data_IF_068032990116
#
_entry.id   IF_068032990116
#
_cell.length_a   1.000
_cell.length_b   1.000
_cell.length_c   1.000
_cell.angle_alpha   90.00
_cell.angle_beta   90.00
_cell.angle_gamma   90.00
#
_symmetry.space_group_name_H-M   'P 1'
#
loop_
_entity.id
_entity.type
_entity.pdbx_description
1 polymer ?
#
# COMPACT_ATOMS: atom_id res chain seq x y z
N UNK A 1 -4.46 -29.75 6.93
CA UNK A 1 -3.67 -27.70 6.21
C UNK A 1 -4.20 -27.33 5.52
N UNK A 2 -4.34 -25.96 6.54
CA UNK A 2 -5.29 -24.56 5.37
C UNK A 2 -3.65 -24.20 4.54
N UNK A 3 -4.59 -24.17 3.37
CA UNK A 3 -3.63 -23.37 2.65
C UNK A 3 -2.57 -22.03 3.15
N UNK A 4 -1.77 -21.65 2.72
CA UNK A 4 -1.04 -20.42 3.25
C UNK A 4 -1.21 -19.62 2.83
N UNK A 5 -1.40 -18.00 3.59
CA UNK A 5 -2.27 -16.73 3.25
C UNK A 5 -2.00 -16.32 2.00
N UNK A 6 -0.52 -16.42 1.76
CA UNK A 6 -0.50 -15.67 0.36
C UNK A 6 -0.58 -16.54 -1.05
N UNK A 7 -0.90 -18.06 -0.87
CA UNK A 7 -1.39 -18.53 -1.85
C UNK A 7 -2.86 -18.16 -1.98
N UNK A 8 -3.66 -18.17 -0.97
CA UNK A 8 -5.04 -17.72 -1.42
C UNK A 8 -5.28 -16.42 -1.37
N UNK A 9 -4.56 -14.99 -1.37
CA UNK A 9 -4.66 -14.06 -2.07
C UNK A 9 -4.24 -14.08 -3.16
N UNK A 10 -3.18 -15.07 -3.45
CA UNK A 10 -2.64 -14.56 -4.92
C UNK A 10 -3.73 -15.17 -5.88
N UNK A 11 -4.59 -15.72 -5.70
CA UNK A 11 -5.58 -16.82 -6.08
C UNK A 11 -6.73 -15.85 -6.28
N UNK A 12 -7.37 -14.91 -5.04
CA UNK A 12 -8.18 -14.00 -5.24
C UNK A 12 -6.95 -12.82 -6.09
N UNK A 13 -6.33 -12.27 -6.17
CA UNK A 13 -5.43 -11.49 -7.64
C UNK A 13 -5.97 -11.96 -9.01
N UNK A 14 -6.13 -12.98 -8.78
CA UNK A 14 -6.44 -13.47 -10.53
C UNK A 14 -8.06 -13.47 -11.00
N UNK A 15 -8.72 -13.85 -9.95
CA UNK A 15 -10.14 -13.94 -9.81
C UNK A 15 -10.35 -12.26 -10.32
N UNK A 16 -9.87 -11.10 -10.13
CA UNK A 16 -10.26 -10.10 -9.69
C UNK A 16 -9.18 -8.86 -11.28
N UNK A 17 -8.96 -9.90 -11.74
CA UNK A 17 -7.74 -9.47 -13.22
C UNK A 17 -6.34 -9.02 -12.55
N UNK A 18 -6.04 -9.62 -11.80
CA UNK A 18 -4.69 -9.66 -11.27
C UNK A 18 -4.18 -7.96 -11.37
N UNK A 19 -4.45 -7.37 -10.51
CA UNK A 19 -3.78 -6.04 -10.71
C UNK A 19 -2.56 -6.07 -10.93
N UNK A 20 -2.01 -4.48 -11.36
CA UNK A 20 -0.44 -4.26 -11.31
C UNK A 20 0.05 -2.99 -10.66
N UNK A 21 1.15 -3.31 -10.82
CA UNK A 21 2.58 -1.99 -10.22
C UNK A 21 1.96 -0.82 -11.13
N UNK A 22 2.38 0.60 -10.93
CA UNK A 22 2.34 1.38 -12.03
C UNK A 22 3.90 1.00 -13.17
N UNK A 23 4.81 0.20 -12.78
CA UNK A 23 5.51 -0.29 -13.51
C UNK A 23 5.59 -1.40 -14.61
N UNK A 24 3.98 -2.41 -14.25
CA UNK A 24 3.53 -3.02 -15.66
C UNK A 24 3.51 -4.03 -14.60
N UNK A 25 4.06 -4.46 -14.02
CA UNK A 25 4.03 -5.48 -12.66
C UNK A 25 3.22 -6.42 -12.48
N UNK A 26 2.56 -7.71 -12.93
CA UNK A 26 1.48 -8.08 -11.90
C UNK A 26 1.75 -8.46 -10.23
N UNK A 27 0.60 -8.30 -10.00
CA UNK A 27 0.94 -7.97 -8.38
C UNK A 27 1.18 -10.03 -8.11
N UNK A 28 1.97 -10.40 -7.42
CA UNK A 28 1.62 -11.32 -6.69
C UNK A 28 1.67 -11.70 -5.21
N UNK A 29 1.80 -12.76 -4.13
CA UNK A 29 1.25 -12.61 -3.04
C UNK A 29 2.31 -13.41 -2.52
N UNK A 30 3.97 -13.37 -1.72
CA UNK A 30 4.51 -14.18 -1.61
C UNK A 30 5.19 -14.43 0.01
N UNK A 31 5.25 -15.36 0.50
CA UNK A 31 5.35 -15.66 1.83
C UNK A 31 7.29 -15.52 2.14
N UNK A 32 8.02 -16.17 0.94
CA UNK A 32 9.07 -15.59 1.15
C UNK A 32 9.49 -14.64 -0.49
N UNK A 33 9.69 -13.40 -0.24
CA UNK A 33 10.10 -12.67 -1.27
C UNK A 33 11.15 -13.12 -1.79
N UNK A 34 11.48 -12.78 -3.10
CA UNK A 34 12.82 -13.05 -4.30
C UNK A 34 13.45 -12.94 -3.69
N UNK A 35 13.90 -11.36 -3.13
CA UNK A 35 15.05 -10.76 -2.87
C UNK A 35 15.13 -10.33 -1.84
N UNK A 36 16.64 -9.48 -1.35
CA UNK A 36 16.91 -8.61 -0.45
C UNK A 36 16.31 -6.98 -0.52
N UNK A 37 16.01 -6.59 -1.76
CA UNK A 37 15.17 -5.05 -1.75
C UNK A 37 14.38 -4.73 -1.07
N UNK A 38 14.46 -3.26 -0.84
CA UNK A 38 13.64 -2.86 0.28
C UNK A 38 12.23 -3.24 -0.12
N UNK A 39 11.34 -3.35 0.70
CA UNK A 39 9.97 -3.59 0.52
C UNK A 39 9.42 -3.12 -0.64
N UNK A 40 9.42 -1.30 -0.67
CA UNK A 40 8.94 -0.85 -1.28
C UNK A 40 9.30 -0.77 -3.44
N UNK A 41 10.77 -1.02 -3.04
CA UNK A 41 11.77 -1.22 -4.44
C UNK A 41 11.59 -2.81 -4.83
N UNK A 42 11.28 -3.39 -4.05
CA UNK A 42 10.63 -5.00 -4.17
C UNK A 42 9.46 -5.41 -5.35
N UNK A 43 8.37 -4.46 -4.95
CA UNK A 43 7.30 -4.45 -5.10
C UNK A 43 6.96 -3.73 -6.44
N UNK A 44 7.77 -2.27 -6.41
CA UNK A 44 7.84 -1.57 -7.82
C UNK A 44 8.69 -2.49 -8.87
N UNK A 45 9.57 -3.49 -8.55
CA UNK A 45 10.48 -4.12 -9.34
C UNK A 45 10.12 -5.59 -10.17
N UNK A 46 9.43 -5.67 -9.40
CA UNK A 46 8.89 -7.45 -9.62
C UNK A 46 6.99 -7.67 -9.33
N UNK A 47 6.22 -6.65 -9.12
CA UNK A 47 5.12 -6.92 -8.01
C UNK A 47 4.75 -8.08 -6.85
N UNK A 48 5.91 -8.54 -6.51
CA UNK A 48 5.91 -9.21 -5.22
C UNK A 48 5.54 -8.54 -3.61
N UNK A 49 4.61 -8.36 -3.85
CA UNK A 49 3.68 -8.03 -2.26
C UNK A 49 4.20 -9.18 -0.98
N UNK A 50 5.04 -9.49 -0.23
CA UNK A 50 5.34 -10.10 0.93
C UNK A 50 4.51 -9.91 1.95
N UNK A 51 3.94 -11.46 2.01
CA UNK A 51 2.55 -12.15 2.81
C UNK A 51 3.25 -13.24 3.73
N UNK A 52 3.80 -12.23 4.41
CA UNK A 52 4.17 -14.01 5.88
C UNK A 52 3.20 -14.64 6.53
N UNK A 53 3.04 -16.01 6.86
CA UNK A 53 2.43 -16.59 7.08
C UNK A 53 2.15 -15.93 8.67
N UNK A 54 0.91 -16.19 9.41
CA UNK A 54 0.95 -15.29 10.96
C UNK A 54 0.74 -14.27 10.82
N UNK A 55 1.09 -13.62 10.01
CA UNK A 55 1.52 -12.12 9.57
C UNK A 55 0.04 -11.00 9.56
N UNK A 56 -0.56 -10.54 10.47
CA UNK A 56 -2.10 -9.84 10.21
C UNK A 56 -1.69 -8.35 9.37
N UNK A 57 -0.86 -8.00 9.83
CA UNK A 57 -0.76 -6.64 9.04
C UNK A 57 0.04 -6.66 7.85
N UNK A 58 0.51 -8.11 7.48
CA UNK A 58 0.77 -8.30 5.96
C UNK A 58 -0.74 -9.06 5.15
N UNK A 59 -1.08 -9.47 6.04
CA UNK A 59 -2.31 -9.80 5.45
C UNK A 59 -3.72 -8.83 5.18
N UNK A 60 -3.65 -7.95 6.18
CA UNK A 60 -4.38 -6.27 5.75
C UNK A 60 -4.06 -6.10 4.98
N UNK A 61 -2.45 -5.23 4.52
CA UNK A 61 -1.80 -4.84 3.61
C UNK A 61 -2.43 -5.49 2.10
N UNK A 62 -2.06 -6.52 2.78
CA UNK A 62 -2.53 -7.41 0.92
C UNK A 62 -3.88 -7.04 0.31
N UNK A 63 -5.12 -7.20 1.50
CA UNK A 63 -6.06 -6.45 0.99
C UNK A 63 -6.45 -5.45 0.66
N UNK A 64 -5.54 -4.33 1.39
CA UNK A 64 -5.83 -2.74 0.49
C UNK A 64 -5.14 -2.87 -0.83
N UNK A 65 -4.37 -3.82 -0.97
CA UNK A 65 -3.66 -3.95 -2.37
C UNK A 65 -4.91 -4.66 -3.29
N UNK A 66 -5.60 -5.53 -2.91
CA UNK A 66 -6.63 -6.43 -3.72
C UNK A 66 -7.94 -5.10 -3.65
N UNK A 67 -8.14 -4.34 -2.59
CA UNK A 67 -9.26 -3.77 -3.06
C UNK A 67 -8.98 -1.86 -3.94
N UNK A 68 -7.71 -1.44 -3.56
CA UNK A 68 -7.48 -0.08 -4.01
C UNK A 68 -6.36 -0.68 -4.73
N UNK A 69 -6.22 -1.06 -5.57
CA UNK A 69 -5.14 -1.38 -6.51
C UNK A 69 -4.50 -0.53 -6.93
N UNK A 70 -4.91 0.45 -7.86
CA UNK A 70 -4.72 1.88 -8.65
C UNK A 70 -3.50 2.70 -7.15
N UNK A 71 -4.43 3.16 -6.20
CA UNK A 71 -4.34 4.18 -5.00
C UNK A 71 -2.57 3.27 -4.77
N UNK A 72 -2.68 2.34 -4.40
CA UNK A 72 -1.32 1.09 -3.89
C UNK A 72 -0.55 1.18 -4.40
N UNK A 73 -0.89 1.16 -6.09
CA UNK A 73 0.52 1.00 -7.19
C UNK A 73 1.22 2.46 -7.03
N UNK A 74 0.31 3.66 -7.60
CA UNK A 74 0.81 4.93 -7.50
C UNK A 74 1.93 5.47 -5.79
N UNK A 75 1.03 4.87 -4.63
CA UNK A 75 1.88 5.11 -3.64
C UNK A 75 3.30 4.35 -3.01
N UNK A 76 2.99 2.90 -3.75
CA UNK A 76 4.24 2.33 -4.04
C UNK A 76 5.42 3.00 -4.80
N UNK A 77 4.84 3.74 -6.23
CA UNK A 77 6.23 4.10 -7.24
C UNK A 77 6.06 5.25 -6.23
N UNK A 78 5.54 5.83 -5.81
CA UNK A 78 6.10 7.07 -5.00
C UNK A 78 7.22 7.13 -3.98
N UNK A 79 6.80 5.98 -3.41
CA UNK A 79 8.34 5.59 -1.99
C UNK A 79 9.17 4.94 -2.82
N UNK A 80 9.00 4.12 -3.83
CA UNK A 80 10.33 4.11 -4.80
C UNK A 80 10.96 4.72 -5.38
N UNK A 81 10.39 6.10 -5.96
CA UNK A 81 11.18 6.91 -6.25
C UNK A 81 11.56 7.82 -5.28
N UNK A 82 11.26 7.75 -4.24
CA UNK A 82 11.76 8.63 -2.93
C UNK A 82 13.05 7.47 -2.11
N UNK A 83 12.96 6.35 -2.53
CA UNK A 83 14.19 5.54 -2.19
C UNK A 83 15.58 5.77 -2.84
N UNK A 84 15.00 5.77 -4.12
CA UNK A 84 16.10 6.70 -4.85
C UNK A 84 17.00 7.31 -4.46
N UNK A 85 16.33 8.42 -3.96
CA UNK A 85 16.62 9.73 -3.88
C UNK A 85 17.35 9.88 -2.40
N UNK A 86 17.80 8.72 -1.70
CA UNK A 86 17.98 8.57 -0.20
C UNK A 86 19.25 8.07 -0.27
N UNK A 87 19.69 7.53 -1.35
CA UNK A 87 21.20 6.78 -1.58
C UNK A 87 22.15 7.77 -0.71
N UNK A 88 22.07 8.71 -0.32
CA UNK A 88 22.99 10.12 0.02
C UNK A 88 23.37 9.47 1.28
N UNK A 89 23.21 8.41 2.04
CA UNK A 89 23.54 8.07 3.20
C UNK A 89 23.07 8.65 4.61
N UNK A 90 21.88 9.48 4.44
CA UNK A 90 21.23 9.49 6.22
C UNK A 90 19.87 8.41 5.72
N UNK A 91 19.90 7.50 6.23
CA UNK A 91 18.97 6.39 6.56
C UNK A 91 17.16 7.31 7.00
N UNK A 92 17.23 8.69 6.95
CA UNK A 92 16.02 9.24 7.32
C UNK A 92 14.67 9.24 6.23
N UNK A 93 13.94 8.70 6.57
CA UNK A 93 12.80 8.80 5.62
C UNK A 93 12.44 10.60 5.86
N UNK A 94 11.99 10.98 4.49
CA UNK A 94 11.93 11.80 3.92
C UNK A 94 9.89 12.46 4.07
N UNK A 95 9.79 13.51 4.42
CA UNK A 95 8.07 14.12 4.62
C UNK A 95 6.93 13.38 3.88
N UNK A 96 7.83 13.06 2.56
CA UNK A 96 6.63 12.57 1.49
C UNK A 96 6.48 10.53 1.81
N UNK A 97 7.88 10.18 2.17
CA UNK A 97 7.73 9.18 2.70
C UNK A 97 7.05 8.29 3.87
N UNK A 98 7.04 9.84 4.93
CA UNK A 98 6.50 9.52 6.15
C UNK A 98 5.16 9.77 5.74
N UNK A 99 4.24 10.91 5.29
CA UNK A 99 3.17 11.03 4.81
C UNK A 99 2.04 9.92 4.19
N UNK A 100 3.51 8.93 3.23
CA UNK A 100 2.42 8.37 2.32
C UNK A 100 2.11 6.75 2.98
N UNK A 101 3.37 6.59 4.08
CA UNK A 101 3.69 5.56 4.86
C UNK A 101 2.04 5.47 6.61
N UNK A 102 1.85 7.08 6.58
CA UNK A 102 0.30 7.44 7.66
C UNK A 102 -0.81 7.26 6.77
N UNK A 103 -0.74 7.55 5.28
CA UNK A 103 -2.24 7.70 5.23
C UNK A 103 -2.30 5.91 4.50
N UNK A 104 -1.28 5.45 4.22
CA UNK A 104 -1.24 4.03 3.88
C UNK A 104 -1.82 3.17 5.45
N UNK A 105 -1.59 3.33 6.61
CA UNK A 105 -1.83 2.39 7.95
C UNK A 105 -2.82 3.50 8.64
N UNK A 106 -3.40 4.71 8.37
CA UNK A 106 -4.31 4.95 9.38
C UNK A 106 -4.93 6.34 8.28
N UNK A 107 -4.97 6.59 7.19
CA UNK A 107 -5.61 7.52 6.10
C UNK A 107 -7.18 6.76 6.02
N UNK A 108 -7.64 8.02 5.63
CA UNK A 108 -9.06 7.70 4.97
C UNK A 108 -9.31 8.84 3.89
N UNK A 109 -10.50 8.71 3.05
CA UNK A 109 -10.84 9.24 2.18
C UNK A 109 -12.40 9.31 2.46
N UNK A 110 -12.15 11.00 2.22
CA UNK A 110 -13.78 11.40 2.52
C UNK A 110 -13.91 11.87 1.10
N UNK A 111 -15.81 11.23 0.45
CA UNK A 111 -16.02 12.19 -0.33
C UNK A 111 -17.44 12.33 -0.03
N UNK A 112 -18.09 13.74 -0.27
CA UNK A 112 -19.03 14.17 0.13
C UNK A 112 -19.45 15.40 -0.98
N UNK A 113 -20.51 15.70 -1.25
CA UNK A 113 -20.94 17.21 -1.78
C UNK A 113 -21.18 17.99 -0.98
N UNK A 114 -21.28 17.94 0.83
CA UNK A 114 -21.56 18.44 1.21
C UNK A 114 -20.48 19.30 1.68
N UNK A 115 -20.32 20.22 1.28
CA UNK A 115 -19.27 21.74 1.46
C UNK A 115 -18.87 22.22 3.02
N UNK A 116 -20.24 21.90 4.07
CA UNK A 116 -19.68 22.05 5.21
C UNK A 116 -18.86 21.15 5.75
N UNK A 117 -19.48 19.82 6.02
CA UNK A 117 -19.29 18.60 6.39
C UNK A 117 -17.55 18.64 5.88
N UNK A 118 -16.60 18.87 4.74
CA UNK A 118 -15.43 18.91 4.60
C UNK A 118 -15.04 20.01 5.27
N UNK A 119 -15.71 21.22 4.85
CA UNK A 119 -14.66 22.10 5.86
C UNK A 119 -14.65 22.06 7.75
N UNK A 120 -15.73 21.00 8.07
CA UNK A 120 -15.97 21.04 9.42
C UNK A 120 -14.52 19.95 9.55
N UNK A 121 -14.27 19.00 9.06
CA UNK A 121 -12.72 17.98 8.63
C UNK A 121 -11.55 18.62 8.92
N UNK A 122 -11.67 19.61 7.59
CA UNK A 122 -10.38 20.61 7.74
C UNK A 122 -10.04 21.08 8.97
N UNK A 123 -10.97 21.24 9.43
CA UNK A 123 -10.68 22.52 10.56
C UNK A 123 -11.07 21.92 11.66
N UNK A 124 -10.81 20.22 11.91
CA UNK A 124 -11.35 19.39 13.27
C UNK A 124 -12.44 19.64 13.69
N UNK A 125 -13.51 20.24 13.31
CA UNK A 125 -14.59 20.57 14.14
C UNK A 125 -15.61 18.81 14.10
N UNK A 126 -14.92 18.05 14.54
CA UNK A 126 -15.85 16.89 14.37
C UNK A 126 -16.75 16.68 14.92
N UNK A 127 -17.70 17.51 15.80
CA UNK A 127 -19.11 17.61 16.32
C UNK A 127 -20.10 18.21 15.48
N UNK A 128 -19.52 18.44 14.19
CA UNK A 128 -20.14 19.56 13.30
C UNK A 128 -20.04 18.80 11.76
N UNK A 129 -19.52 17.82 11.88
CA UNK A 129 -19.27 17.11 10.27
C UNK A 129 -19.96 15.26 10.93
N UNK A 130 -20.79 15.39 12.35
CA UNK A 130 -21.89 14.05 12.54
C UNK A 130 -23.15 14.04 12.57
#
# INVERSE_FOLDING_TARGET
MTAPVAAWLDAQAERIGRPRTSTGHALTFCAAPPDDRPYESRIAGTGCVATRDHNWHDTFNAWVWLTFPLTKAAMNQCHAAHLVHTADGTGTRGPVRDALTQFDEDGLVLVSDDSAVLDAIRHHRWREAM
#
